data_IF_622480023599
#
_entry.id   IF_622480023599
#
_cell.length_a   1.000
_cell.length_b   1.000
_cell.length_c   1.000
_cell.angle_alpha   90.00
_cell.angle_beta   90.00
_cell.angle_gamma   90.00
#
_symmetry.space_group_name_H-M   'P 1'
#
loop_
_entity.id
_entity.type
_entity.pdbx_description
1 polymer ?
#
# COMPACT_ATOMS: atom_id res chain seq x y z
N UNK A 1 7.32 12.09 13.93
CA UNK A 1 8.44 11.48 13.01
C UNK A 1 8.01 11.80 11.56
N UNK A 2 9.55 11.45 10.73
CA UNK A 2 9.45 11.51 9.08
C UNK A 2 8.98 10.20 8.78
N UNK A 3 8.06 9.94 7.77
CA UNK A 3 7.44 8.81 7.57
C UNK A 3 8.66 8.62 6.44
N UNK A 4 9.30 6.90 6.59
CA UNK A 4 10.20 6.28 5.55
C UNK A 4 9.59 5.11 4.93
N UNK A 5 8.78 5.81 3.88
CA UNK A 5 7.79 5.05 2.82
C UNK A 5 8.55 3.38 2.16
N UNK A 6 9.83 3.81 1.91
CA UNK A 6 10.23 2.67 1.63
C UNK A 6 10.79 1.49 2.83
N UNK A 7 11.73 2.09 3.61
CA UNK A 7 12.02 1.07 4.51
C UNK A 7 11.04 0.56 5.53
N UNK A 8 10.17 1.42 6.29
CA UNK A 8 8.91 1.34 7.35
C UNK A 8 7.68 0.43 6.43
N UNK A 9 7.42 0.56 5.40
CA UNK A 9 6.20 0.42 4.95
C UNK A 9 6.24 -0.58 4.10
N UNK A 10 6.87 0.18 2.34
CA UNK A 10 7.23 -1.06 1.16
C UNK A 10 8.18 -1.99 1.49
N UNK A 11 9.17 -1.81 2.35
CA UNK A 11 9.69 -3.15 2.30
C UNK A 11 9.41 -4.13 3.48
N UNK A 12 8.58 -3.89 4.28
CA UNK A 12 7.87 -4.18 5.80
C UNK A 12 6.51 -5.41 4.74
N UNK A 13 6.11 -5.11 4.07
CA UNK A 13 4.82 -5.57 2.97
C UNK A 13 5.67 -6.56 2.01
N UNK A 14 6.64 -6.15 1.44
CA UNK A 14 7.27 -7.03 0.60
C UNK A 14 7.64 -8.72 1.41
N UNK A 15 8.90 -8.39 2.83
CA UNK A 15 9.03 -9.47 3.50
C UNK A 15 7.97 -10.05 3.80
N UNK A 16 6.80 -9.32 4.46
CA UNK A 16 5.87 -10.19 4.83
C UNK A 16 5.11 -11.13 3.91
N UNK A 17 5.41 -10.74 2.54
CA UNK A 17 4.48 -11.46 1.29
C UNK A 17 4.86 -12.75 0.89
N UNK A 18 6.64 -12.24 1.07
CA UNK A 18 7.66 -13.35 0.57
C UNK A 18 7.35 -14.86 1.57
N UNK A 19 6.76 -14.08 3.04
CA UNK A 19 6.99 -15.34 4.02
C UNK A 19 5.53 -16.16 4.03
N UNK A 20 4.85 -15.31 4.19
CA UNK A 20 3.33 -15.43 4.81
C UNK A 20 2.56 -16.19 3.16
N UNK A 21 2.76 -15.75 2.30
CA UNK A 21 1.79 -16.08 1.23
C UNK A 21 1.01 -17.64 1.14
N UNK A 22 2.17 -18.32 1.20
CA UNK A 22 2.48 -19.92 0.87
C UNK A 22 1.62 -20.61 1.98
N UNK A 23 1.56 -19.94 3.27
CA UNK A 23 0.83 -20.62 4.23
C UNK A 23 -0.65 -20.36 4.82
N UNK A 24 -1.26 -19.40 4.54
CA UNK A 24 -2.49 -18.73 4.27
C UNK A 24 -3.30 -17.75 3.32
N UNK A 25 -2.62 -17.61 1.88
CA UNK A 25 -3.20 -17.59 0.65
C UNK A 25 -3.23 -16.15 0.75
N UNK A 26 -3.26 -15.11 -0.19
CA UNK A 26 -3.45 -13.87 -0.31
C UNK A 26 -4.11 -13.15 0.65
N UNK A 27 -5.68 -13.38 0.65
CA UNK A 27 -6.68 -12.37 1.92
C UNK A 27 -6.37 -12.70 3.39
N UNK A 28 -6.23 -13.95 3.73
CA UNK A 28 -6.10 -14.20 5.20
C UNK A 28 -4.21 -13.46 5.12
N UNK A 29 -3.03 -13.13 4.75
CA UNK A 29 -2.08 -12.64 4.93
C UNK A 29 -2.34 -11.24 4.86
N UNK A 30 -3.09 -10.61 4.29
CA UNK A 30 -3.31 -9.17 3.78
C UNK A 30 -4.29 -8.64 4.94
N UNK A 31 -5.05 -9.03 5.34
CA UNK A 31 -5.49 -8.82 6.47
C UNK A 31 -4.97 -8.92 7.41
N UNK A 32 -3.86 -9.81 7.64
CA UNK A 32 -2.75 -9.93 9.09
C UNK A 32 -2.28 -8.49 9.11
N UNK A 33 -1.41 -8.59 7.90
CA UNK A 33 -0.44 -7.35 7.58
C UNK A 33 -1.27 -5.87 8.34
N UNK A 34 -2.46 -5.86 7.86
CA UNK A 34 -3.37 -4.57 8.09
C UNK A 34 -3.73 -4.54 9.78
N UNK A 35 -3.56 -6.04 10.52
CA UNK A 35 -3.94 -6.16 11.92
C UNK A 35 -2.67 -5.67 12.54
N UNK A 36 -1.59 -6.11 12.08
CA UNK A 36 -0.09 -6.17 12.96
C UNK A 36 -0.04 -4.62 13.21
N UNK A 37 -0.34 -3.77 11.63
CA UNK A 37 -0.42 -2.39 11.34
C UNK A 37 -1.42 -1.55 12.41
N UNK A 38 -2.33 -1.87 12.97
CA UNK A 38 -3.29 -1.11 13.59
C UNK A 38 -3.33 0.38 14.09
N UNK A 39 -2.14 0.25 14.23
CA UNK A 39 -2.04 1.60 14.70
C UNK A 39 -2.01 2.57 13.86
N UNK A 40 -1.04 2.10 12.64
CA UNK A 40 -0.67 3.03 11.60
C UNK A 40 -2.63 2.81 10.35
N UNK A 41 -3.04 2.30 10.89
CA UNK A 41 -4.02 1.64 9.45
C UNK A 41 -5.77 2.09 10.37
N UNK A 42 -5.27 3.40 11.32
CA UNK A 42 -7.12 4.20 11.35
C UNK A 42 -6.22 5.66 11.39
N UNK A 43 -8.08 6.28 11.44
CA UNK A 43 -8.27 7.76 10.50
C UNK A 43 -7.56 8.63 11.62
N UNK A 44 -6.48 8.05 12.35
CA UNK A 44 -5.29 9.08 13.04
C UNK A 44 -3.91 9.20 12.60
N UNK A 45 -3.95 8.35 11.58
CA UNK A 45 -2.71 8.45 11.05
C UNK A 45 -2.71 8.27 9.76
N UNK A 46 -3.56 9.07 9.05
CA UNK A 46 -4.02 9.08 7.73
C UNK A 46 -2.91 8.84 6.69
N UNK A 47 -1.92 9.51 6.52
CA UNK A 47 -1.13 9.57 5.20
C UNK A 47 -0.33 8.31 5.89
N UNK A 48 -0.15 7.72 6.89
CA UNK A 48 0.77 6.34 7.22
C UNK A 48 -0.24 5.32 6.07
N UNK A 49 -1.96 5.48 6.79
CA UNK A 49 -2.93 4.33 6.29
C UNK A 49 -2.92 4.31 4.84
N UNK A 50 -2.79 5.85 4.31
CA UNK A 50 -3.03 5.48 2.42
C UNK A 50 -1.68 5.24 2.17
N UNK A 51 -0.57 5.13 3.01
CA UNK A 51 0.98 4.65 1.99
C UNK A 51 1.06 3.20 2.20
N UNK A 52 0.66 2.69 3.25
CA UNK A 52 0.31 1.51 3.34
C UNK A 52 -0.77 0.60 2.09
N UNK A 53 -1.49 1.14 2.40
CA UNK A 53 -2.52 0.77 1.35
C UNK A 53 -2.03 0.64 -0.36
N UNK A 54 -1.26 1.62 -0.45
CA UNK A 54 -0.97 1.93 -1.90
C UNK A 54 0.54 0.76 -2.24
N UNK A 55 1.18 0.95 -0.75
CA UNK A 55 2.41 -0.25 -1.09
C UNK A 55 1.91 -1.72 -1.34
N UNK A 56 0.75 -2.14 -0.46
CA UNK A 56 0.05 -3.58 -0.72
C UNK A 56 -0.39 -3.42 -2.18
N UNK A 57 -1.22 -2.20 -2.23
CA UNK A 57 -1.82 -2.31 -3.84
C UNK A 57 -0.93 -2.05 -5.05
N UNK A 58 0.44 -1.56 -4.86
CA UNK A 58 1.81 -1.32 -6.61
C UNK A 58 2.38 -2.60 -6.09
N UNK A 59 2.43 -3.53 -5.07
CA UNK A 59 2.96 -4.50 -4.76
C UNK A 59 2.39 -6.15 -5.53
N UNK A 60 1.26 -5.68 -4.93
CA UNK A 60 0.17 -6.98 -5.83
C UNK A 60 -0.06 -7.15 -7.02
N UNK A 61 -0.47 -5.58 -7.36
CA UNK A 61 -0.11 -5.07 -9.22
C UNK A 61 1.10 -5.64 -9.92
N UNK A 62 2.21 -5.73 -9.19
CA UNK A 62 3.65 -6.25 -9.55
C UNK A 62 3.67 -8.05 -9.76
N UNK A 63 2.73 -8.17 -8.38
CA UNK A 63 3.09 -10.11 -8.59
C UNK A 63 1.83 -10.28 -9.06
N UNK A 64 1.14 -9.50 -10.46
CA UNK A 64 -0.12 -10.18 -11.19
C UNK A 64 -1.25 -10.91 -9.90
N UNK A 65 -1.80 -10.24 -8.90
CA UNK A 65 -2.11 -10.62 -8.06
C UNK A 65 -3.55 -9.97 -7.19
N UNK A 66 -3.74 -8.44 -8.04
CA UNK A 66 -4.62 -7.67 -7.41
C UNK A 66 -5.87 -7.92 -7.51
N UNK A 67 -6.16 -8.81 -8.49
CA UNK A 67 -8.10 -9.40 -8.68
C UNK A 67 -8.58 -10.18 -8.19
N UNK A 68 -7.16 -10.60 -7.08
CA UNK A 68 -7.56 -12.19 -6.14
C UNK A 68 -8.01 -11.60 -4.63
N UNK A 69 -7.83 -9.97 -4.64
CA UNK A 69 -7.91 -9.23 -3.39
C UNK A 69 -9.74 -8.95 -2.80
N UNK A 70 -10.26 -8.63 -1.70
CA UNK A 70 -11.05 -9.16 -1.00
C UNK A 70 -11.67 -7.05 -1.80
N UNK A 71 -12.86 -6.92 -2.05
CA UNK A 71 -13.08 -5.50 -2.54
C UNK A 71 -12.96 -4.60 -1.94
N UNK A 72 -13.53 -4.65 -0.34
CA UNK A 72 -13.36 -3.82 0.57
C UNK A 72 -11.86 -3.57 0.68
N UNK A 73 -11.11 -4.25 0.51
CA UNK A 73 -9.37 -4.01 0.27
C UNK A 73 -9.27 -3.05 -0.96
N UNK A 74 -9.45 -3.61 -1.75
CA UNK A 74 -10.12 -2.89 -3.05
C UNK A 74 -10.28 -1.61 -3.63
N UNK A 75 -11.20 -1.23 -2.73
CA UNK A 75 -11.85 -0.15 -3.12
C UNK A 75 -10.99 0.63 -1.74
N UNK A 76 -10.23 0.53 -0.78
CA UNK A 76 -8.97 0.88 0.01
C UNK A 76 -7.67 1.31 -0.32
N UNK A 77 -7.36 0.46 -1.43
CA UNK A 77 -6.44 1.04 -2.28
C UNK A 77 -6.50 1.89 -3.01
N UNK A 78 -7.96 1.44 -3.70
CA UNK A 78 -8.07 3.13 -5.00
C UNK A 78 -8.61 4.72 -4.16
N UNK A 79 -8.87 4.47 -2.88
CA UNK A 79 -9.00 5.61 -2.10
C UNK A 79 -7.75 6.35 -2.23
N UNK A 80 -7.09 5.36 -0.94
CA UNK A 80 -5.36 5.70 -0.61
C UNK A 80 -4.20 6.52 -2.21
N UNK A 81 -4.49 5.29 -3.46
CA UNK A 81 -4.27 5.97 -4.20
C UNK A 81 -4.80 7.43 -4.91
N UNK A 82 -5.89 7.74 -5.13
CA UNK A 82 -6.06 8.87 -5.29
C UNK A 82 -6.03 10.17 -4.51
N UNK A 83 -5.94 9.96 -3.44
CA UNK A 83 -5.44 10.99 -2.34
C UNK A 83 -4.21 11.31 -2.36
N UNK A 84 -3.14 10.02 -2.40
CA UNK A 84 -1.89 10.43 -2.07
C UNK A 84 -1.45 11.28 -3.78
N UNK A 85 -1.67 10.76 -4.83
CA UNK A 85 -1.90 11.53 -6.00
C UNK A 85 -2.32 12.83 -6.39
N UNK A 86 -3.91 12.95 -5.44
CA UNK A 86 -3.81 14.52 -5.11
C UNK A 86 -2.91 14.98 -5.08
N UNK A 87 -1.89 14.91 -4.46
CA UNK A 87 -0.49 15.49 -3.25
C UNK A 87 -1.19 16.17 -2.30
N UNK A 88 -2.24 15.59 -1.88
CA UNK A 88 -3.00 16.39 -0.34
C UNK A 88 -2.13 15.75 0.55
N UNK A 89 -1.38 14.95 0.54
CA UNK A 89 0.25 14.62 1.39
C UNK A 89 1.33 14.70 0.90
N UNK A 90 1.72 15.75 0.17
CA UNK A 90 3.40 15.78 0.02
C UNK A 90 3.83 16.41 0.51
N UNK A 91 3.47 17.18 1.75
CA UNK A 91 4.45 18.18 2.48
C UNK A 91 4.89 16.95 3.23
N UNK A 92 4.17 15.76 3.77
CA UNK A 92 4.54 15.02 4.86
C UNK A 92 5.30 14.07 4.33
N UNK A 93 5.89 13.88 3.30
CA UNK A 93 7.25 13.05 1.80
C UNK A 93 8.08 14.00 2.30
N UNK A 94 9.00 13.17 2.66
CA UNK A 94 10.63 13.42 2.06
C UNK A 94 11.03 13.43 0.67
N UNK A 95 11.74 14.41 -0.11
CA UNK A 95 12.47 14.13 -1.66
C UNK A 95 12.44 12.52 -1.98
N UNK A 96 13.17 11.99 -0.48
CA UNK A 96 13.70 10.18 -0.81
C UNK A 96 11.97 9.38 -1.16
N UNK A 97 10.55 9.57 -0.19
CA UNK A 97 9.38 9.12 -0.19
C UNK A 97 8.96 9.06 -1.30
N UNK A 98 8.80 10.52 -1.81
CA UNK A 98 8.28 11.10 -3.36
C UNK A 98 8.86 10.26 -4.79
N UNK A 99 10.08 9.64 -4.70
CA UNK A 99 10.48 8.90 -5.38
C UNK A 99 9.77 7.64 -5.74
N UNK A 100 9.98 7.02 -4.65
CA UNK A 100 9.26 5.55 -4.39
C UNK A 100 7.62 5.72 -4.57
N UNK A 101 7.12 6.55 -3.85
CA UNK A 101 5.46 6.75 -4.12
C UNK A 101 5.09 7.02 -5.78
N UNK A 102 6.02 8.02 -6.35
CA UNK A 102 6.10 7.99 -7.84
C UNK A 102 5.69 7.19 -8.48
N UNK A 103 6.95 5.69 -8.29
CA UNK A 103 6.85 4.70 -8.83
C UNK A 103 5.92 3.89 -8.52
N UNK A 104 5.30 3.72 -7.14
CA UNK A 104 3.90 3.25 -7.63
C UNK A 104 2.60 3.54 -7.71
N UNK A 105 2.81 4.56 -7.58
CA UNK A 105 1.52 5.88 -8.21
C UNK A 105 1.32 5.21 -9.85
N UNK A 106 2.52 5.39 -10.28
CA UNK A 106 3.16 4.69 -11.80
C UNK A 106 2.86 3.54 -12.37
N UNK A 107 3.05 2.49 -11.53
CA UNK A 107 2.64 1.15 -10.96
C UNK A 107 0.85 0.71 -11.55
N UNK A 108 0.17 1.66 -10.30
CA UNK A 108 -1.02 1.47 -10.12
C UNK A 108 -1.87 1.72 -11.01
N UNK A 109 -1.78 2.84 -11.95
CA UNK A 109 -2.05 3.43 -12.84
C UNK A 109 -1.90 2.76 -14.39
N UNK A 110 -0.32 2.08 -14.76
CA UNK A 110 -0.11 1.36 -15.93
C UNK A 110 -1.52 -0.32 -16.05
N UNK A 111 -2.33 0.06 -14.56
CA UNK A 111 -2.62 -1.66 -13.95
C UNK A 111 -4.15 -0.89 -14.33
N UNK A 112 -5.02 -2.22 -14.61
CA UNK A 112 -6.32 -2.24 -14.88
C UNK A 112 -7.20 -2.14 -13.69
N UNK A 113 -6.70 -2.03 -12.96
CA UNK A 113 -7.35 -1.60 -11.31
C UNK A 113 -8.41 -0.59 -11.36
N UNK A 114 -8.41 0.30 -12.34
CA UNK A 114 -9.11 1.52 -12.71
C UNK A 114 -9.78 1.50 -14.16
N UNK A 115 -9.76 0.08 -14.98
CA UNK A 115 -10.39 -0.07 -16.07
C UNK A 115 -11.40 -0.76 -15.68
#
# INVERSE_FOLDING_TARGET
>A
MELEYLEEIKDDFINTYDVHLKDSGLNPLVNWFIHENDLYMTDEYPVENACHYLAIGAYLIYKNKIEELNNKILEKIKESYNLINSGIYDENFTEEDKVYIKQDIKKIEESKLFK
#
